data_IF_197436393901
#
_entry.id   IF_197436393901
#
_cell.length_a   1.000
_cell.length_b   1.000
_cell.length_c   1.000
_cell.angle_alpha   90.00
_cell.angle_beta   90.00
_cell.angle_gamma   90.00
#
_symmetry.space_group_name_H-M   'P 1'
#
loop_
_entity.id
_entity.type
_entity.pdbx_description
1 polymer ?
#
# COMPACT_ATOMS: atom_id res chain seq x y z
N UNK A 1 2.24 0.86 -6.96
CA UNK A 1 3.10 0.12 -6.80
C UNK A 1 2.54 -0.08 -5.13
N UNK A 2 2.63 -1.69 -4.81
CA UNK A 2 2.93 -1.90 -3.32
C UNK A 2 4.09 -2.38 -2.97
N UNK A 3 4.83 -1.60 -1.91
CA UNK A 3 6.12 -2.61 -1.08
C UNK A 3 6.25 -4.28 -1.27
N UNK A 4 7.39 -4.82 -1.58
CA UNK A 4 7.33 -5.89 -1.33
C UNK A 4 7.28 -6.45 -0.29
N UNK A 5 7.10 -7.56 0.39
CA UNK A 5 6.93 -8.49 1.38
C UNK A 5 8.44 -7.95 2.33
N UNK A 6 9.20 -7.81 1.80
CA UNK A 6 10.35 -7.33 2.64
C UNK A 6 10.50 -6.55 2.95
N UNK A 7 9.51 -5.52 2.30
CA UNK A 7 9.25 -3.93 3.12
C UNK A 7 10.31 -2.97 2.26
N UNK A 8 10.90 -3.49 1.23
CA UNK A 8 12.00 -2.79 0.98
C UNK A 8 11.65 -1.47 0.00
N UNK A 9 12.05 0.00 0.58
CA UNK A 9 11.05 0.64 -0.45
C UNK A 9 12.17 1.38 -1.44
N UNK A 10 13.48 0.49 -1.72
CA UNK A 10 14.01 1.19 -2.80
C UNK A 10 13.72 0.23 -4.03
N UNK A 11 13.43 -1.23 -3.83
CA UNK A 11 12.44 -2.26 -4.71
C UNK A 11 11.10 -1.44 -5.10
N UNK A 12 10.57 -0.96 -4.36
CA UNK A 12 9.46 -0.48 -4.31
C UNK A 12 9.67 1.21 -5.30
N UNK A 13 10.28 1.62 -5.19
CA UNK A 13 10.71 3.00 -5.74
C UNK A 13 11.05 3.06 -7.15
N UNK A 14 12.26 1.76 -6.98
CA UNK A 14 12.31 1.20 -8.67
C UNK A 14 11.12 0.85 -9.58
N UNK A 15 10.29 0.33 -8.97
CA UNK A 15 9.23 -0.23 -9.40
C UNK A 15 8.64 0.94 -10.01
N UNK A 16 7.90 2.32 -9.19
CA UNK A 16 7.83 3.21 -9.53
C UNK A 16 8.51 3.92 -11.00
N UNK A 17 9.63 4.33 -10.73
CA UNK A 17 10.11 4.69 -11.99
C UNK A 17 10.06 4.03 -12.80
N UNK A 18 10.54 2.84 -13.10
CA UNK A 18 10.23 2.04 -14.10
C UNK A 18 8.72 2.17 -14.66
N UNK A 19 7.59 2.17 -13.85
CA UNK A 19 6.51 2.48 -14.60
C UNK A 19 6.24 3.59 -15.30
N UNK A 20 6.92 4.48 -14.54
CA UNK A 20 6.61 6.13 -15.15
C UNK A 20 7.37 6.27 -16.49
N UNK A 21 8.42 5.42 -16.81
CA UNK A 21 9.14 5.42 -18.18
C UNK A 21 8.47 4.55 -19.37
N UNK A 22 8.98 5.13 -20.58
CA UNK A 22 8.80 4.58 -21.26
C UNK A 22 9.35 3.25 -22.06
N UNK A 23 8.65 2.08 -22.30
CA UNK A 23 9.54 0.51 -22.60
C UNK A 23 9.18 0.38 -24.17
N UNK A 24 10.14 -0.25 -24.96
CA UNK A 24 9.88 -1.03 -25.99
C UNK A 24 10.10 -2.36 -25.81
N UNK A 25 8.94 -3.12 -26.30
CA UNK A 25 9.51 -4.51 -26.24
C UNK A 25 8.96 -5.21 -27.37
N UNK A 26 8.90 -6.84 -27.65
CA UNK A 26 7.88 -7.47 -28.17
C UNK A 26 7.08 -8.09 -27.79
N UNK A 27 5.87 -7.85 -28.22
CA UNK A 27 4.73 -8.66 -27.64
C UNK A 27 3.75 -9.08 -28.67
N UNK A 28 3.50 -10.08 -28.88
CA UNK A 28 2.91 -11.26 -30.11
C UNK A 28 3.11 -11.02 -31.29
N UNK A 29 5.04 -10.63 -31.95
CA UNK A 29 5.18 -10.40 -32.80
C UNK A 29 5.54 -8.70 -33.47
N UNK A 30 4.39 -8.12 -32.63
CA UNK A 30 4.27 -6.57 -32.36
C UNK A 30 5.55 -6.05 -31.86
N UNK A 31 6.32 -4.89 -32.14
CA UNK A 31 7.04 -4.07 -31.29
C UNK A 31 5.90 -3.24 -30.83
N UNK A 32 5.89 -3.51 -29.77
CA UNK A 32 5.17 -2.15 -28.98
C UNK A 32 6.42 -1.02 -28.11
N UNK A 33 5.60 0.14 -27.98
CA UNK A 33 6.50 0.63 -26.89
C UNK A 33 5.17 2.12 -26.33
N UNK A 34 5.82 1.87 -24.82
CA UNK A 34 4.32 2.65 -24.08
C UNK A 34 5.41 3.54 -23.93
N UNK A 35 4.29 4.87 -23.47
CA UNK A 35 4.54 5.97 -22.72
C UNK A 35 5.09 6.48 -21.88
N UNK A 36 4.79 5.19 -20.56
CA UNK A 36 5.34 5.11 -19.07
C UNK A 36 3.71 6.03 -18.45
N UNK A 37 3.58 5.87 -17.39
CA UNK A 37 2.46 6.81 -16.52
C UNK A 37 2.95 7.37 -15.26
N UNK A 38 3.06 8.43 -15.64
CA UNK A 38 3.21 9.79 -14.79
C UNK A 38 2.72 9.25 -13.07
N UNK A 39 1.33 9.07 -12.77
CA UNK A 39 0.60 8.84 -12.22
C UNK A 39 0.97 7.56 -11.16
N UNK A 40 1.75 6.81 -11.67
CA UNK A 40 2.39 5.89 -10.70
C UNK A 40 3.02 6.44 -9.54
N UNK A 41 2.45 5.47 -8.21
CA UNK A 41 2.67 6.04 -7.12
C UNK A 41 2.69 4.85 -6.31
N UNK A 42 3.26 5.47 -5.42
CA UNK A 42 3.29 4.11 -3.77
C UNK A 42 2.16 3.63 -3.33
N UNK A 43 2.25 2.26 -3.03
CA UNK A 43 1.21 1.89 -1.86
C UNK A 43 2.06 1.27 -0.78
N UNK A 44 2.01 1.36 0.62
CA UNK A 44 2.48 0.72 1.76
C UNK A 44 1.53 -0.08 2.65
N UNK A 45 2.11 -1.49 2.81
CA UNK A 45 1.12 -2.55 3.03
C UNK A 45 1.90 -3.37 4.46
N UNK A 46 2.84 -2.66 4.85
CA UNK A 46 3.79 -3.64 5.98
C UNK A 46 4.63 -4.59 5.13
N UNK A 47 5.77 -5.13 5.91
CA UNK A 47 6.58 -6.06 5.81
C UNK A 47 6.57 -7.04 6.27
N UNK A 48 7.13 -8.53 6.14
CA UNK A 48 7.00 -9.65 7.06
C UNK A 48 8.52 -9.68 7.10
N UNK A 49 9.13 -9.73 8.18
CA UNK A 49 10.52 -10.06 9.30
C UNK A 49 10.97 -11.44 8.29
N UNK A 50 12.51 -11.99 8.13
CA UNK A 50 12.62 -13.31 8.23
C UNK A 50 12.10 -14.06 9.13
N UNK A 51 11.96 -14.04 9.79
CA UNK A 51 11.01 -14.88 11.04
C UNK A 51 9.45 -15.10 11.05
N UNK A 52 8.75 -14.34 10.05
CA UNK A 52 7.76 -14.37 9.95
C UNK A 52 7.13 -13.52 10.63
N UNK A 53 6.94 -12.27 11.25
CA UNK A 53 6.67 -11.37 11.98
C UNK A 53 5.82 -10.62 11.09
N UNK A 54 5.33 -9.86 11.50
CA UNK A 54 4.77 -8.38 10.63
C UNK A 54 5.36 -7.41 10.96
N UNK A 55 5.64 -6.27 10.43
CA UNK A 55 6.58 -5.34 10.36
C UNK A 55 5.50 -3.95 9.92
N UNK A 56 4.36 -3.01 10.81
CA UNK A 56 3.85 -2.13 10.11
C UNK A 56 5.06 -1.22 9.52
N UNK A 57 4.17 -0.34 8.54
CA UNK A 57 5.50 0.38 7.82
C UNK A 57 4.34 2.15 7.24
N UNK A 58 3.40 2.32 8.43
CA UNK A 58 2.45 3.64 8.22
C UNK A 58 2.57 4.47 9.14
N UNK A 59 3.78 4.76 9.91
CA UNK A 59 3.91 5.71 11.40
C UNK A 59 4.84 6.78 10.84
N UNK A 60 4.58 7.99 11.52
CA UNK A 60 4.65 9.07 10.92
C UNK A 60 6.43 8.91 10.63
N UNK A 61 7.53 8.49 11.06
CA UNK A 61 8.53 8.32 10.49
C UNK A 61 8.79 7.40 9.25
N UNK A 62 8.70 6.75 9.03
CA UNK A 62 7.83 5.65 8.04
C UNK A 62 7.72 6.59 6.66
N UNK A 63 6.78 7.30 7.15
CA UNK A 63 6.20 8.54 5.93
C UNK A 63 6.89 9.35 5.46
N UNK A 64 8.13 10.00 6.71
CA UNK A 64 8.77 10.50 6.14
C UNK A 64 10.36 10.34 5.82
N UNK A 65 10.31 8.62 6.44
CA UNK A 65 11.59 8.71 5.32
C UNK A 65 10.77 8.20 4.06
N UNK A 66 10.44 7.59 3.85
CA UNK A 66 9.89 7.34 2.29
C UNK A 66 9.44 8.68 0.95
N UNK A 67 9.17 9.49 1.93
CA UNK A 67 9.33 11.09 1.02
C UNK A 67 10.60 11.51 0.82
N UNK A 68 11.11 11.56 1.82
CA UNK A 68 12.74 11.36 1.55
C UNK A 68 13.48 11.00 0.34
N UNK A 69 13.45 9.44 0.51
CA UNK A 69 13.74 8.72 -0.44
C UNK A 69 12.99 8.82 -1.56
N UNK A 70 11.88 9.46 -1.66
CA UNK A 70 11.12 9.76 -2.90
C UNK A 70 11.70 11.33 -3.65
N UNK A 71 12.14 12.08 -2.89
CA UNK A 71 12.48 13.48 -3.10
C UNK A 71 14.16 13.55 -3.42
N UNK A 72 14.93 12.52 -3.08
CA UNK A 72 16.51 12.27 -3.89
C UNK A 72 16.29 11.32 -5.57
N UNK A 73 14.99 11.05 -5.56
CA UNK A 73 15.09 10.40 -7.15
C UNK A 73 14.29 11.14 -8.02
N UNK A 74 14.47 11.14 -9.12
CA UNK A 74 13.48 11.74 -10.16
C UNK A 74 12.24 11.32 -10.84
N UNK A 75 11.32 10.97 -9.64
CA UNK A 75 9.93 10.62 -9.39
C UNK A 75 9.01 11.28 -9.93
N UNK A 76 8.17 11.13 -10.78
CA UNK A 76 7.09 12.21 -11.01
C UNK A 76 6.08 11.75 -9.67
N UNK A 77 4.92 12.55 -9.57
CA UNK A 77 3.68 12.42 -8.46
C UNK A 77 3.73 11.58 -7.03
N UNK A 78 4.80 12.46 -6.70
CA UNK A 78 5.10 12.10 -4.97
C UNK A 78 3.71 11.48 -4.11
N UNK A 79 3.42 10.31 -4.39
CA UNK A 79 2.29 9.90 -3.79
C UNK A 79 2.33 8.66 -3.09
N UNK A 80 1.57 8.28 -1.96
CA UNK A 80 2.06 7.28 -1.50
C UNK A 80 -0.07 7.11 -0.59
N UNK A 81 -0.43 5.57 -0.85
CA UNK A 81 -1.76 5.26 -0.20
C UNK A 81 -1.37 4.65 0.77
N UNK A 82 -1.75 4.54 1.96
CA UNK A 82 -1.55 3.20 2.45
C UNK A 82 -2.56 2.10 3.29
N UNK A 83 -2.23 0.98 3.03
CA UNK A 83 -2.91 0.01 3.08
C UNK A 83 -3.31 -0.34 4.56
N UNK A 84 -4.33 -0.33 5.40
CA UNK A 84 -4.76 -0.39 6.08
C UNK A 84 -4.57 -1.63 7.11
N UNK A 85 -4.45 -2.60 6.05
CA UNK A 85 -4.33 -3.95 6.24
C UNK A 85 -3.42 -4.91 5.92
N UNK A 86 -3.27 -6.23 5.29
CA UNK A 86 -2.03 -6.94 5.48
C UNK A 86 -0.82 -6.45 6.90
N UNK A 87 0.28 -6.53 6.30
CA UNK A 87 1.08 -6.55 7.53
C UNK A 87 0.70 -5.21 8.56
N UNK A 88 0.68 -4.39 7.76
CA UNK A 88 0.09 -2.61 8.78
C UNK A 88 -1.05 -3.25 9.90
N UNK A 89 -2.31 -4.40 9.61
CA UNK A 89 -2.87 -4.59 10.90
C UNK A 89 -2.09 -6.08 11.24
N UNK A 90 -1.45 -6.70 11.26
CA UNK A 90 -1.17 -7.89 11.54
C UNK A 90 -1.73 -8.63 11.25
N UNK A 91 -3.04 -8.79 10.10
CA UNK A 91 -4.17 -9.38 9.38
C UNK A 91 -5.12 -9.49 10.45
N UNK A 92 -5.24 -8.43 11.41
CA UNK A 92 -6.54 -8.17 12.51
C UNK A 92 -7.31 -6.96 11.49
N UNK A 93 -8.56 -7.68 11.34
CA UNK A 93 -9.17 -6.56 10.58
C UNK A 93 -9.77 -5.31 11.58
N UNK A 94 -10.44 -5.05 13.20
CA UNK A 94 -10.54 -4.20 13.76
C UNK A 94 -9.20 -3.14 13.95
N UNK A 95 -7.70 -3.86 13.77
CA UNK A 95 -6.84 -2.63 13.54
C UNK A 95 -7.03 -1.40 12.22
N UNK A 96 -7.67 -2.18 11.43
CA UNK A 96 -8.12 -0.78 10.02
C UNK A 96 -8.05 0.92 10.56
N UNK A 97 -9.05 0.76 11.67
CA UNK A 97 -9.92 1.85 11.76
C UNK A 97 -8.77 2.58 12.49
N UNK A 98 -8.18 2.06 13.26
CA UNK A 98 -6.99 2.41 14.40
C UNK A 98 -5.93 3.20 13.22
N UNK A 99 -5.29 2.42 12.62
CA UNK A 99 -4.34 2.56 11.51
C UNK A 99 -4.68 3.64 10.93
N UNK A 100 -6.02 3.87 10.30
CA UNK A 100 -6.25 4.96 9.44
C UNK A 100 -6.49 6.23 10.48
N UNK A 101 -6.81 6.17 11.74
CA UNK A 101 -6.72 7.32 12.73
C UNK A 101 -5.78 8.09 12.78
N UNK A 102 -4.25 7.03 12.81
CA UNK A 102 -3.13 7.41 13.13
C UNK A 102 -2.40 8.36 11.82
N UNK A 103 -3.06 7.82 10.35
CA UNK A 103 -2.53 8.14 9.60
C UNK A 103 -3.19 9.15 9.20
N UNK A 104 -4.06 9.78 9.44
CA UNK A 104 -4.77 10.99 9.56
C UNK A 104 -4.38 11.69 10.55
N UNK A 105 -4.00 11.55 11.74
CA UNK A 105 -3.13 12.35 12.63
C UNK A 105 -1.93 12.69 11.81
N UNK A 106 -0.98 12.12 11.49
CA UNK A 106 0.02 11.95 10.79
C UNK A 106 0.50 13.21 9.25
N UNK A 107 -1.45 12.84 9.31
CA UNK A 107 -1.17 14.17 7.93
C UNK A 107 -1.56 15.33 8.66
N UNK A 108 -1.97 15.65 9.80
CA UNK A 108 -2.46 16.55 10.39
C UNK A 108 -0.95 17.52 11.08
N UNK A 109 0.29 16.51 11.21
CA UNK A 109 1.37 17.11 11.84
C UNK A 109 1.80 17.95 10.78
N UNK A 110 2.05 17.32 9.63
CA UNK A 110 2.94 17.61 8.87
C UNK A 110 2.79 17.85 7.25
N UNK A 111 2.63 19.26 6.69
CA UNK A 111 1.94 19.85 5.71
C UNK A 111 2.87 18.71 4.34
N UNK A 112 4.01 18.35 4.20
CA UNK A 112 4.65 17.76 3.70
C UNK A 112 3.79 16.12 3.47
N UNK A 113 3.81 16.00 4.51
CA UNK A 113 3.12 14.20 5.18
C UNK A 113 1.37 14.37 4.09
N UNK A 114 0.87 15.53 4.65
CA UNK A 114 -0.67 15.82 4.35
C UNK A 114 -0.51 15.92 2.58
N UNK A 115 0.41 16.72 2.09
CA UNK A 115 0.21 16.28 0.85
C UNK A 115 1.32 15.31 -0.25
N UNK A 116 1.86 13.81 0.67
CA UNK A 116 2.54 12.81 -0.03
C UNK A 116 1.30 12.28 0.27
N UNK A 117 0.77 11.81 1.22
CA UNK A 117 -0.17 11.14 1.67
C UNK A 117 -1.48 10.82 0.99
N UNK A 118 -2.23 10.20 -0.04
CA UNK A 118 -2.99 11.05 -1.08
C UNK A 118 -4.49 10.09 -0.25
N UNK A 119 -4.16 8.96 0.32
CA UNK A 119 -5.55 8.16 0.68
C UNK A 119 -5.29 7.03 1.50
N UNK A 120 -5.82 6.13 2.23
CA UNK A 120 -5.88 4.94 2.37
C UNK A 120 -6.44 3.91 1.90
N UNK A 121 -6.17 2.79 2.13
CA UNK A 121 -6.94 1.38 1.47
C UNK A 121 -7.38 0.90 2.52
N UNK A 122 -8.79 0.43 2.81
CA UNK A 122 -9.39 -0.18 3.68
C UNK A 122 -9.86 -1.46 3.01
N UNK A 123 -10.02 -2.78 3.61
CA UNK A 123 -10.51 -4.16 2.83
C UNK A 123 -11.74 -4.47 3.72
N UNK A 124 -12.86 -4.70 3.12
CA UNK A 124 -14.11 -4.92 3.38
C UNK A 124 -14.37 -5.62 2.89
N UNK A 125 -15.48 -6.96 3.37
CA UNK A 125 -16.06 -8.08 2.42
C UNK A 125 -17.42 -8.28 3.37
N UNK A 126 -17.82 -9.46 2.38
CA UNK A 126 -19.91 -9.77 3.23
C UNK A 126 -19.10 -10.13 4.80
N UNK A 127 -18.61 -11.08 4.72
CA UNK A 127 -18.37 -12.03 6.09
C UNK A 127 -17.00 -11.48 6.61
N UNK A 128 -17.48 -11.67 8.42
CA UNK A 128 -15.73 -11.65 9.16
C UNK A 128 -14.71 -12.23 8.75
N UNK A 129 -14.12 -12.55 8.83
CA UNK A 129 -12.57 -13.34 9.19
C UNK A 129 -12.16 -13.39 7.78
N UNK A 130 -10.99 -14.99 7.69
CA UNK A 130 -10.56 -15.38 6.53
C UNK A 130 -10.83 -16.57 6.51
N UNK A 131 -10.54 -17.16 5.60
CA UNK A 131 -10.56 -18.73 4.96
C UNK A 131 -10.01 -19.32 4.30
N UNK A 132 -9.57 -20.65 4.54
CA UNK A 132 -8.49 -21.35 3.33
C UNK A 132 -8.96 -21.28 2.14
N UNK A 133 -8.23 -21.14 1.07
CA UNK A 133 -8.29 -21.95 -0.35
C UNK A 133 -8.68 -22.72 -0.19
N UNK A 134 -10.12 -23.09 -1.29
CA UNK A 134 -10.63 -23.90 -1.52
C UNK A 134 -11.53 -24.24 -0.23
N UNK A 135 -12.34 -23.66 0.57
CA UNK A 135 -12.76 -23.83 2.31
C UNK A 135 -14.34 -23.68 1.63
N UNK A 136 -14.87 -22.44 0.15
CA UNK A 136 -16.10 -22.46 -0.39
C UNK A 136 -17.01 -21.87 0.15
N UNK A 137 -16.70 -21.24 0.97
CA UNK A 137 -17.25 -20.01 2.07
C UNK A 137 -17.56 -18.92 1.39
N UNK A 138 -19.20 -18.52 0.81
CA UNK A 138 -18.92 -17.07 0.28
C UNK A 138 -18.88 -16.21 0.92
N UNK A 139 -18.44 -14.95 0.71
CA UNK A 139 -18.68 -14.05 1.03
C UNK A 139 -17.34 -13.63 2.29
N UNK A 140 -16.86 -14.52 2.52
CA UNK A 140 -15.24 -14.79 3.22
C UNK A 140 -14.03 -14.60 2.27
N UNK A 141 -13.77 -13.59 2.58
CA UNK A 141 -12.14 -13.37 2.16
C UNK A 141 -10.66 -14.81 2.49
N UNK A 142 -10.45 -14.67 1.52
CA UNK A 142 -9.23 -15.93 2.00
C UNK A 142 -7.85 -14.99 2.14
N UNK A 143 -7.75 -14.03 2.10
CA UNK A 143 -6.39 -13.19 1.63
C UNK A 143 -6.20 -11.75 3.11
N UNK A 144 -7.28 -11.44 3.06
CA UNK A 144 -7.67 -10.37 4.34
C UNK A 144 -8.50 -10.69 5.30
N UNK A 145 -8.80 -10.07 6.22
CA UNK A 145 -9.60 -10.45 7.28
C UNK A 145 -10.79 -8.84 6.69
N UNK A 146 -11.98 -9.13 6.91
CA UNK A 146 -12.60 -7.86 6.30
C UNK A 146 -13.67 -7.54 7.51
N UNK A 147 -13.96 -6.29 7.48
CA UNK A 147 -14.92 -5.81 8.40
C UNK A 147 -16.41 -5.45 7.72
N UNK A 148 -17.55 -5.72 7.97
CA UNK A 148 -18.39 -5.94 7.40
C UNK A 148 -18.97 -4.13 7.52
N UNK A 149 -18.82 -3.39 8.53
CA UNK A 149 -19.54 -2.43 8.99
C UNK A 149 -18.23 -1.19 9.02
N UNK A 150 -18.32 -0.57 8.02
CA UNK A 150 -17.62 0.55 8.48
C UNK A 150 -18.15 1.86 8.36
N UNK A 151 -18.99 2.22 9.67
CA UNK A 151 -19.42 3.14 10.25
C UNK A 151 -18.44 4.10 10.83
N UNK A 152 -17.76 4.78 9.85
CA UNK A 152 -17.12 6.43 10.08
C UNK A 152 -17.72 6.74 11.25
N UNK A 153 -17.30 7.18 12.69
CA UNK A 153 -17.74 7.91 13.98
C UNK A 153 -17.55 9.27 12.64
N UNK A 154 -18.86 9.70 13.02
CA UNK A 154 -19.22 10.87 13.40
C UNK A 154 -18.47 12.00 13.98
#
# INVERSE_FOLDING_TARGET
>A
MKNPTSGDFSVMLNSVYAAQHPHRFIYRGYEVQTNGNDLAHTVLRGATSKHGRNIPNYHYEDLQILLGLYNERDLKNPACIIDSNHSNSNKQFDQQVRIVKEVMHSRHLSPDIHNFVKGVMIESYIEEGNQKVGAGCYGKSITAVSYTHLTLPT
#
